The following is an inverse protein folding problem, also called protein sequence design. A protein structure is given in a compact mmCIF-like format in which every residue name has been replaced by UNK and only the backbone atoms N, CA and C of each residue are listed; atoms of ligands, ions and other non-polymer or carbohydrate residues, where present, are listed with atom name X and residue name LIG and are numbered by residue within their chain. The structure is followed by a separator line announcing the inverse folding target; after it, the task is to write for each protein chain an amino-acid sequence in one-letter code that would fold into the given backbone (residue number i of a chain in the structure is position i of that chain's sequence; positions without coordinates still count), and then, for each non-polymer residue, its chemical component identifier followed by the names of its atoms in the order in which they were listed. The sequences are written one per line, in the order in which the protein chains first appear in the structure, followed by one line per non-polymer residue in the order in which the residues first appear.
data_IF_472259961044
#
_entry.id   IF_472259961044
#
_cell.length_a   1.000
_cell.length_b   1.000
_cell.length_c   1.000
_cell.angle_alpha   90.00
_cell.angle_beta   90.00
_cell.angle_gamma   90.00
#
_symmetry.space_group_name_H-M   'P 1'
#
loop_
_entity.id
_entity.type
_entity.pdbx_description
1 polymer ?
#
# COMPACT_ATOMS: atom_id res chain seq x y z
N UNK A 1 -11.78 -9.88 -5.48
CA UNK A 1 -10.22 -10.10 -5.44
C UNK A 1 -9.51 -8.76 -4.35
N UNK A 2 -8.58 -9.36 -3.55
CA UNK A 2 -8.20 -7.95 -2.85
C UNK A 2 -6.68 -8.74 -3.65
N UNK A 3 -5.52 -7.53 -3.79
CA UNK A 3 -4.06 -7.51 -3.92
C UNK A 3 -3.51 -6.57 -3.44
N UNK A 4 -2.41 -6.76 -2.46
CA UNK A 4 -1.78 -6.24 -1.57
C UNK A 4 -0.07 -6.46 -1.29
N UNK A 5 0.84 -5.37 -1.51
CA UNK A 5 2.21 -5.19 -1.44
C UNK A 5 2.49 -4.13 -0.87
N UNK A 6 4.11 -4.37 -0.41
CA UNK A 6 4.79 -3.00 0.27
C UNK A 6 5.44 -2.06 -1.02
N UNK A 7 5.23 -1.16 -0.93
CA UNK A 7 5.67 -0.22 -1.54
C UNK A 7 6.98 0.81 -0.86
N UNK A 8 7.08 0.68 0.76
CA UNK A 8 7.97 1.40 1.34
C UNK A 8 8.33 0.80 2.57
N UNK A 9 9.74 0.80 2.76
CA UNK A 9 9.94 0.26 4.26
C UNK A 9 10.76 1.72 4.83
N UNK A 10 10.38 1.97 6.35
CA UNK A 10 11.06 2.59 7.57
C UNK A 10 11.64 2.02 8.28
N UNK A 11 12.58 2.60 9.17
CA UNK A 11 13.60 1.28 10.03
C UNK A 11 12.77 0.04 10.73
N UNK A 12 11.58 0.46 11.16
CA UNK A 12 11.39 -0.49 12.02
C UNK A 12 9.22 -1.00 11.01
N UNK A 13 9.09 -0.36 10.34
CA UNK A 13 7.78 -0.29 9.65
C UNK A 13 7.78 -0.46 8.39
N UNK A 14 6.51 -0.56 7.80
CA UNK A 14 6.30 -1.16 6.12
C UNK A 14 5.19 -0.34 5.77
N UNK A 15 4.88 0.39 4.65
CA UNK A 15 3.63 0.92 3.98
C UNK A 15 3.11 -0.12 2.61
N UNK A 16 2.05 -0.53 2.89
CA UNK A 16 0.99 -1.19 1.92
C UNK A 16 -0.26 -0.93 1.10
N UNK A 17 0.06 -0.70 -0.36
CA UNK A 17 -1.04 -0.40 -0.79
C UNK A 17 -2.05 -1.77 -1.02
N UNK A 18 -3.33 -1.08 -1.04
CA UNK A 18 -4.71 -2.62 -0.73
C UNK A 18 -5.03 -1.99 -1.92
N UNK A 19 -5.16 -2.75 -3.18
CA UNK A 19 -6.36 -2.72 -4.11
C UNK A 19 -7.45 -4.07 -3.76
N UNK A 20 -8.98 -3.59 -3.47
CA UNK A 20 -9.84 -4.08 -3.86
C UNK A 20 -10.72 -3.97 -5.32
N UNK A 21 -11.21 -5.16 -6.03
CA UNK A 21 -11.89 -5.26 -7.09
C UNK A 21 -12.94 -6.36 -6.83
N UNK A 22 -13.75 -5.76 -7.71
CA UNK A 22 -15.17 -7.07 -7.68
C UNK A 22 -15.38 -7.74 -8.35
N UNK A 23 -15.49 -8.53 -8.62
CA UNK A 23 -15.70 -9.95 -10.08
C UNK A 23 -16.81 -10.21 -10.10
N UNK A 24 -17.66 -10.27 -11.25
CA UNK A 24 -18.80 -10.65 -11.29
C UNK A 24 -18.49 -12.16 -12.85
N UNK A 25 -18.02 -13.36 -11.74
CA UNK A 25 -17.41 -14.24 -12.24
C UNK A 25 -18.28 -15.16 -13.52
N UNK A 26 -19.53 -14.81 -13.49
CA UNK A 26 -19.99 -14.89 -14.57
C UNK A 26 -20.03 -14.69 -16.37
N UNK A 27 -20.05 -13.23 -15.65
CA UNK A 27 -19.46 -12.40 -16.97
C UNK A 27 -17.87 -12.26 -17.39
N UNK A 28 -17.19 -12.59 -16.19
CA UNK A 28 -15.71 -11.81 -16.28
C UNK A 28 -15.09 -10.41 -16.21
N UNK A 29 -16.49 -10.03 -15.87
CA UNK A 29 -16.22 -8.36 -15.15
C UNK A 29 -15.61 -8.28 -14.20
N UNK A 30 -14.66 -7.54 -14.22
CA UNK A 30 -13.98 -6.48 -13.39
C UNK A 30 -14.36 -5.24 -12.93
N UNK A 31 -14.27 -4.60 -11.75
CA UNK A 31 -14.53 -3.65 -11.29
C UNK A 31 -13.31 -2.93 -10.26
N UNK A 32 -12.72 -2.07 -10.28
CA UNK A 32 -11.77 -1.29 -9.26
C UNK A 32 -13.35 -0.93 -8.20
N UNK A 33 -13.00 -1.14 -6.91
CA UNK A 33 -13.75 -0.96 -5.95
C UNK A 33 -13.48 0.40 -4.33
N UNK A 34 -11.79 0.29 -4.19
CA UNK A 34 -11.42 1.33 -3.68
C UNK A 34 -9.94 0.80 -3.35
N UNK A 35 -9.09 1.65 -3.35
CA UNK A 35 -7.65 1.10 -2.56
C UNK A 35 -7.55 2.16 -1.55
N UNK A 36 -6.92 1.60 -0.55
CA UNK A 36 -6.27 1.94 0.57
C UNK A 36 -4.86 1.97 1.12
N UNK A 37 -4.23 2.61 1.90
CA UNK A 37 -2.39 2.26 2.53
C UNK A 37 -2.57 2.30 3.77
N UNK A 38 -1.83 1.19 3.95
CA UNK A 38 -1.57 1.17 5.80
C UNK A 38 -0.18 1.14 5.84
N UNK A 39 0.08 1.34 7.17
CA UNK A 39 1.11 1.31 8.00
C UNK A 39 1.46 0.60 8.71
N UNK A 40 2.00 -0.74 8.74
CA UNK A 40 2.59 -2.08 10.10
C UNK A 40 3.97 -1.77 10.55
N UNK A 41 4.12 -2.13 11.43
CA UNK A 41 5.20 -1.87 12.56
C UNK A 41 5.63 -3.36 12.93
N UNK A 42 6.82 -3.56 12.56
CA UNK A 42 7.01 -5.09 13.09
C UNK A 42 7.77 -4.94 14.35
N UNK A 43 7.22 -6.01 15.13
CA UNK A 43 7.48 -6.21 16.49
C UNK A 43 8.30 -7.55 16.82
N UNK A 44 8.91 -7.56 17.41
CA UNK A 44 9.35 -8.70 18.26
C UNK A 44 8.90 -10.05 19.03
N UNK A 45 9.30 -10.45 19.82
CA UNK A 45 8.50 -11.90 20.72
C UNK A 45 8.35 -10.41 21.67
N UNK A 46 9.01 -9.74 22.42
CA UNK A 46 8.83 -9.02 23.60
C UNK A 46 7.87 -7.45 23.19
N UNK A 47 7.35 -7.46 22.00
CA UNK A 47 6.33 -6.88 21.84
C UNK A 47 7.11 -5.23 21.73
N UNK A 48 8.51 -5.64 20.74
CA UNK A 48 9.24 -3.66 20.88
C UNK A 48 9.17 -3.74 18.94
N UNK A 49 9.38 -2.79 18.84
CA UNK A 49 10.04 -2.30 17.37
C UNK A 49 10.99 -3.16 17.07
N UNK A 50 10.79 -3.43 15.75
CA UNK A 50 11.90 -4.48 15.30
C UNK A 50 12.75 -3.84 14.23
N UNK A 51 14.08 -4.23 13.37
CA UNK A 51 14.37 -3.63 12.22
C UNK A 51 13.39 -4.51 10.67
N UNK A 52 13.26 -3.74 9.94
CA UNK A 52 12.67 -3.93 8.50
C UNK A 52 13.43 -4.30 7.58
N UNK A 53 13.92 -5.55 6.77
CA UNK A 53 14.63 -5.51 5.55
C UNK A 53 14.15 -4.26 4.54
N UNK A 54 14.70 -3.54 3.94
CA UNK A 54 15.14 -2.34 2.82
C UNK A 54 14.14 -3.31 1.63
N UNK A 55 13.09 -2.34 1.19
CA UNK A 55 12.76 -3.10 -0.12
C UNK A 55 13.34 -2.82 -1.37
N UNK A 56 13.69 -4.34 -2.04
CA UNK A 56 14.31 -4.12 -3.45
C UNK A 56 13.20 -4.13 -4.30
N UNK A 57 13.24 -3.45 -5.49
CA UNK A 57 12.21 -3.97 -6.49
C UNK A 57 12.91 -4.07 -8.04
N UNK A 58 13.37 -5.87 -7.88
CA UNK A 58 14.16 -5.99 -9.16
C UNK A 58 13.95 -6.02 -10.53
N UNK A 59 12.48 -5.75 -10.47
CA UNK A 59 11.79 -5.73 -11.94
C UNK A 59 10.84 -4.30 -12.52
N UNK A 60 10.98 -4.20 -13.50
CA UNK A 60 10.71 -2.54 -14.06
C UNK A 60 9.15 -2.82 -13.26
N UNK A 61 8.32 -3.75 -13.47
CA UNK A 61 7.00 -3.91 -12.99
C UNK A 61 7.00 -3.87 -11.41
N UNK A 62 7.77 -4.59 -10.13
CA UNK A 62 7.63 -3.90 -9.40
C UNK A 62 8.15 -2.23 -8.94
N UNK A 63 9.21 -1.57 -10.08
CA UNK A 63 9.66 -0.16 -10.07
C UNK A 63 8.61 0.41 -10.18
N UNK A 64 7.30 0.13 -11.00
CA UNK A 64 6.57 0.90 -11.43
C UNK A 64 4.63 0.61 -10.41
N UNK A 65 5.37 -0.21 -10.27
CA UNK A 65 4.09 -0.75 -8.91
C UNK A 65 4.72 0.40 -7.66
N UNK A 66 5.98 0.46 -7.11
CA UNK A 66 6.20 1.33 -5.99
C UNK A 66 5.82 2.92 -6.38
N UNK A 67 6.58 3.23 -7.26
CA UNK A 67 5.77 4.32 -8.14
C UNK A 67 4.37 5.23 -7.83
N UNK A 68 3.48 4.24 -8.59
CA UNK A 68 2.28 4.30 -8.31
C UNK A 68 1.66 4.25 -6.94
N UNK A 69 2.37 3.63 -5.98
CA UNK A 69 1.73 3.74 -4.59
C UNK A 69 2.22 4.73 -4.11
N UNK A 70 3.51 5.49 -4.25
CA UNK A 70 3.95 6.68 -3.32
C UNK A 70 3.12 7.81 -4.10
N UNK A 71 3.00 7.89 -5.33
CA UNK A 71 2.21 9.01 -5.85
C UNK A 71 0.64 8.86 -5.25
N UNK A 72 0.28 7.25 -5.22
CA UNK A 72 -1.15 7.78 -5.31
C UNK A 72 -1.41 7.73 -3.26
N UNK A 73 -0.69 7.66 -2.52
CA UNK A 73 -0.44 7.65 -0.81
C UNK A 73 0.21 9.46 -0.45
N UNK A 74 0.87 10.21 -1.27
CA UNK A 74 0.89 11.39 -1.71
C UNK A 74 -0.64 12.41 -1.63
N UNK A 75 -1.22 11.78 -3.06
CA UNK A 75 -2.45 12.52 -3.24
C UNK A 75 -3.54 12.39 -2.48
N UNK A 76 -3.29 10.59 -1.56
CA UNK A 76 -4.59 10.30 -0.10
C UNK A 76 -4.38 11.34 1.03
N UNK A 77 -3.12 11.76 1.27
CA UNK A 77 -2.86 12.46 2.48
C UNK A 77 -2.85 14.19 1.61
N UNK A 78 -2.98 14.84 0.76
CA UNK A 78 -3.16 16.15 0.19
C UNK A 78 -5.10 15.95 -0.02
N UNK A 79 -5.69 14.83 -0.14
CA UNK A 79 -7.21 14.74 0.32
C UNK A 79 -7.63 14.75 1.89
N UNK A 80 -6.85 14.37 2.46
CA UNK A 80 -7.24 14.22 4.28
C UNK A 80 -6.53 15.63 4.51
N UNK A 81 -5.34 16.04 4.24
CA UNK A 81 -5.24 17.75 4.71
C UNK A 81 -6.50 18.65 3.85
N UNK A 82 -6.97 18.52 2.75
CA UNK A 82 -7.77 19.52 2.42
C UNK A 82 -9.41 19.66 3.24
N UNK A 83 -9.64 18.33 3.80
CA UNK A 83 -10.84 17.84 4.26
C UNK A 83 -10.81 18.39 6.09
N UNK A 84 -9.64 18.43 6.20
CA UNK A 84 -9.30 19.10 7.84
C UNK A 84 -9.82 20.72 7.52
N UNK A 85 -9.06 20.97 6.71
CA UNK A 85 -9.09 22.51 6.24
C UNK A 85 -10.77 23.41 6.23
N UNK A 86 -11.68 22.68 5.87
CA UNK A 86 -12.79 22.95 5.45
C UNK A 86 -13.75 22.21 6.48
#
# INVERSE_FOLDING_TARGET
MVQAYVFNTGRTSVDVKVDVRAEDPRKGEERKTTASFFTFVALDEEGTPTEVPDLECPTEEEVALREEAVEGRKQQFEDLVDRMED
#
